data_IF_668161179634
#
_entry.id   IF_668161179634
#
_cell.length_a   1.000
_cell.length_b   1.000
_cell.length_c   1.000
_cell.angle_alpha   90.00
_cell.angle_beta   90.00
_cell.angle_gamma   90.00
#
_symmetry.space_group_name_H-M   'P 1'
#
loop_
_entity.id
_entity.type
_entity.pdbx_description
1 polymer ?
#
# COMPACT_ATOMS: atom_id res chain seq x y z
N UNK A 1 -33.08 2.26 10.31
CA UNK A 1 -32.31 1.09 10.15
C UNK A 1 -31.81 1.12 8.77
N UNK A 2 -32.71 0.83 7.80
CA UNK A 2 -32.29 0.68 6.67
C UNK A 2 -31.10 1.33 5.99
N UNK A 3 -31.44 2.76 6.09
CA UNK A 3 -30.88 3.93 5.19
C UNK A 3 -29.21 3.93 6.35
N UNK A 4 -29.15 3.54 7.29
CA UNK A 4 -27.83 3.29 7.95
C UNK A 4 -27.16 1.79 7.30
N UNK A 5 -27.80 1.15 7.36
CA UNK A 5 -27.16 0.42 6.54
C UNK A 5 -26.61 0.90 5.41
N UNK A 6 -27.02 1.14 4.22
CA UNK A 6 -26.49 1.79 2.95
C UNK A 6 -25.68 2.62 3.14
N UNK A 7 -25.43 3.72 4.08
CA UNK A 7 -24.80 4.55 4.39
C UNK A 7 -23.12 3.61 4.79
N UNK A 8 -23.45 2.93 5.60
CA UNK A 8 -21.96 1.90 6.27
C UNK A 8 -21.74 1.48 5.00
N UNK A 9 -22.24 0.61 4.26
CA UNK A 9 -21.64 0.12 2.32
C UNK A 9 -21.23 0.77 1.94
N UNK A 10 -21.65 1.80 1.51
CA UNK A 10 -21.12 2.93 1.22
C UNK A 10 -19.54 3.45 1.52
N UNK A 11 -19.65 3.72 2.72
CA UNK A 11 -18.23 3.81 3.02
C UNK A 11 -17.11 2.43 2.85
N UNK A 12 -17.64 1.18 3.50
CA UNK A 12 -17.01 0.13 3.20
C UNK A 12 -16.54 0.16 1.62
N UNK A 13 -17.00 -0.04 0.73
CA UNK A 13 -17.29 0.31 -0.98
C UNK A 13 -16.02 1.34 -1.24
N UNK A 14 -16.24 2.39 -0.76
CA UNK A 14 -15.42 3.58 -1.45
C UNK A 14 -14.25 3.22 -0.39
N UNK A 15 -13.87 3.46 0.70
CA UNK A 15 -13.03 3.23 1.11
C UNK A 15 -12.20 1.99 0.43
N UNK A 16 -12.90 1.05 0.35
CA UNK A 16 -12.36 -0.18 -0.06
C UNK A 16 -11.54 -0.30 -1.65
N UNK A 17 -12.14 0.89 -2.32
CA UNK A 17 -11.45 1.52 -3.68
C UNK A 17 -10.31 2.52 -3.77
N UNK A 18 -10.52 3.20 -2.66
CA UNK A 18 -9.65 3.95 -2.33
C UNK A 18 -7.85 3.19 -1.84
N UNK A 19 -8.32 3.09 -1.09
CA UNK A 19 -6.92 1.71 -0.67
C UNK A 19 -6.63 0.67 -1.70
N UNK A 20 -7.78 0.43 -2.67
CA UNK A 20 -6.91 -0.62 -3.78
C UNK A 20 -6.34 0.40 -4.99
N UNK A 21 -6.64 2.06 -5.07
CA UNK A 21 -6.28 2.39 -6.53
C UNK A 21 -4.80 3.29 -5.95
N UNK A 22 -4.87 3.19 -4.46
CA UNK A 22 -3.17 3.83 -4.31
C UNK A 22 -2.21 3.73 -4.89
N UNK A 23 -2.01 3.14 -5.81
CA UNK A 23 -1.10 2.48 -6.75
C UNK A 23 -0.60 2.92 -7.75
N UNK A 24 -1.75 3.40 -8.50
CA UNK A 24 -2.75 3.63 -9.63
C UNK A 24 -3.12 5.24 -9.76
N UNK A 25 -2.78 5.30 -10.91
CA UNK A 25 -1.68 6.02 -11.72
C UNK A 25 -0.84 6.34 -11.02
N UNK A 26 0.73 6.17 -10.92
CA UNK A 26 1.84 6.71 -10.85
C UNK A 26 1.78 6.98 -9.45
N UNK A 27 1.55 6.09 -8.52
CA UNK A 27 1.22 5.88 -6.76
C UNK A 27 0.45 7.16 -6.48
N UNK A 28 -0.37 7.74 -6.85
CA UNK A 28 -0.84 9.40 -6.65
C UNK A 28 0.18 10.41 -6.86
N UNK A 29 1.76 10.62 -7.17
CA UNK A 29 2.70 11.12 -6.76
C UNK A 29 2.29 12.97 -7.85
N UNK A 30 1.53 12.44 -8.59
CA UNK A 30 1.66 13.92 -9.29
C UNK A 30 0.11 14.49 -9.04
N UNK A 31 0.26 15.64 -9.09
CA UNK A 31 -1.34 16.37 -9.16
C UNK A 31 -2.35 15.75 -9.51
N UNK A 32 -2.44 15.93 -10.60
CA UNK A 32 -3.64 15.10 -11.81
C UNK A 32 -3.83 14.30 -11.11
N UNK A 33 -3.37 13.56 -11.00
CA UNK A 33 -3.58 11.79 -10.83
C UNK A 33 -4.12 12.18 -8.97
N UNK A 34 -3.47 12.55 -8.10
CA UNK A 34 -3.80 12.54 -7.27
C UNK A 34 -5.13 13.96 -6.36
N UNK A 35 -5.40 14.94 -7.11
CA UNK A 35 -6.51 15.37 -6.51
C UNK A 35 -8.15 14.79 -6.45
N UNK A 36 -8.61 13.71 -7.85
CA UNK A 36 -9.55 13.36 -8.13
C UNK A 36 -9.56 12.08 -6.87
N UNK A 37 -8.53 11.64 -6.49
CA UNK A 37 -8.67 11.03 -5.59
C UNK A 37 -8.96 11.33 -3.83
N UNK A 38 -8.52 12.45 -3.67
CA UNK A 38 -8.32 13.37 -2.89
C UNK A 38 -9.92 13.86 -2.33
N UNK A 39 -10.56 14.41 -3.86
CA UNK A 39 -12.17 14.82 -3.83
C UNK A 39 -12.67 13.79 -3.19
N UNK A 40 -12.62 12.29 -3.61
CA UNK A 40 -13.35 10.84 -3.13
C UNK A 40 -12.92 11.52 -1.75
N UNK A 41 -11.95 11.30 -1.09
CA UNK A 41 -11.49 10.99 0.46
C UNK A 41 -12.32 12.21 0.91
N UNK A 42 -12.21 13.36 0.97
CA UNK A 42 -12.60 14.28 1.70
C UNK A 42 -14.20 13.69 1.54
N UNK A 43 -15.15 13.50 0.27
CA UNK A 43 -16.23 12.95 -0.01
C UNK A 43 -16.75 12.00 1.16
N UNK A 44 -15.92 11.70 1.33
CA UNK A 44 -16.10 9.58 2.19
C UNK A 44 -15.62 10.73 3.61
N UNK A 45 -15.46 11.62 3.73
CA UNK A 45 -14.78 12.15 5.46
C UNK A 45 -16.16 12.60 6.05
N UNK A 46 -16.52 13.57 4.91
CA UNK A 46 -17.76 14.11 5.29
C UNK A 46 -19.22 13.37 5.44
N UNK A 47 -19.08 12.13 4.38
CA UNK A 47 -20.29 11.11 4.63
C UNK A 47 -20.12 10.39 5.52
N UNK A 48 -18.78 10.27 6.67
CA UNK A 48 -18.34 9.43 7.62
C UNK A 48 -18.93 10.17 8.76
N UNK A 49 -18.37 11.48 8.75
CA UNK A 49 -18.68 12.30 9.42
C UNK A 49 -20.51 12.79 9.91
N UNK A 50 -21.06 12.61 8.40
CA UNK A 50 -22.21 12.48 8.75
C UNK A 50 -22.76 11.23 9.40
N UNK A 51 -22.34 10.36 9.52
CA UNK A 51 -22.79 8.77 9.81
C UNK A 51 -22.79 8.97 11.51
N UNK A 52 -21.52 9.75 11.61
CA UNK A 52 -20.98 9.69 13.30
C UNK A 52 -21.86 11.07 13.87
N UNK A 53 -22.29 11.86 13.08
CA UNK A 53 -23.38 12.77 13.86
C UNK A 53 -24.54 12.03 14.35
N UNK A 54 -25.44 11.00 12.63
CA UNK A 54 -26.28 10.40 13.10
C UNK A 54 -26.74 9.51 14.08
N UNK A 55 -25.48 8.84 14.67
CA UNK A 55 -25.46 7.72 15.39
C UNK A 55 -24.99 8.54 16.97
N UNK A 56 -24.68 9.98 16.57
CA UNK A 56 -24.24 10.44 18.43
C UNK A 56 -23.25 9.80 18.64
N UNK A 57 -21.52 9.33 18.02
CA UNK A 57 -20.64 8.79 18.49
C UNK A 57 -19.53 9.96 18.28
N UNK A 58 -18.79 9.85 19.12
CA UNK A 58 -17.90 10.67 19.03
C UNK A 58 -16.56 10.20 18.81
N UNK A 59 -15.79 10.97 18.20
CA UNK A 59 -14.24 10.49 17.59
C UNK A 59 -13.22 10.23 18.79
N UNK A 60 -13.17 8.92 19.00
CA UNK A 60 -12.49 8.73 20.33
C UNK A 60 -10.38 8.46 20.08
N UNK A 61 -10.17 9.50 20.56
CA UNK A 61 -8.28 9.61 20.66
C UNK A 61 -7.86 8.93 21.94
N UNK A 62 -7.68 7.42 21.23
CA UNK A 62 -7.14 6.32 22.15
C UNK A 62 -5.40 6.16 22.30
N UNK A 63 -5.00 6.43 21.15
CA UNK A 63 -3.48 5.74 20.96
C UNK A 63 -2.45 7.12 20.48
N UNK A 64 -1.53 6.55 20.96
CA UNK A 64 -0.35 7.80 20.64
C UNK A 64 -0.33 7.62 18.87
N UNK A 65 -0.78 6.70 18.14
CA UNK A 65 -0.19 6.53 16.98
C UNK A 65 -1.56 7.42 16.34
N UNK A 66 -2.55 7.54 16.98
CA UNK A 66 -3.63 8.64 16.38
C UNK A 66 -3.20 9.83 17.11
N UNK A 67 -2.82 10.47 17.65
CA UNK A 67 -2.01 11.67 18.10
C UNK A 67 -0.99 12.13 17.19
N UNK A 68 -0.01 11.32 16.93
CA UNK A 68 1.19 11.77 15.67
C UNK A 68 0.36 11.67 13.89
N UNK A 69 -0.68 10.66 13.80
CA UNK A 69 -1.60 10.68 12.61
C UNK A 69 -1.69 12.51 12.71
N UNK A 70 -3.09 12.79 13.82
CA UNK A 70 -3.48 14.11 13.63
C UNK A 70 -2.56 15.24 13.73
N UNK A 71 -1.11 15.48 14.44
CA UNK A 71 -0.10 16.15 14.08
C UNK A 71 0.56 16.23 12.77
N UNK A 72 0.37 15.26 11.80
CA UNK A 72 0.96 15.38 11.13
C UNK A 72 0.54 16.42 9.81
N UNK A 73 -0.50 16.54 9.37
CA UNK A 73 -1.14 18.30 8.45
C UNK A 73 -0.69 18.92 9.36
N UNK A 74 -0.46 19.41 10.55
CA UNK A 74 0.00 20.60 11.56
C UNK A 74 1.60 20.83 10.72
N UNK A 75 2.22 19.86 11.19
CA UNK A 75 3.54 19.94 10.59
C UNK A 75 3.50 20.74 9.34
N UNK A 76 2.90 20.12 8.72
CA UNK A 76 3.03 20.84 6.96
C UNK A 76 2.10 22.30 7.24
N UNK A 77 1.46 22.59 7.97
CA UNK A 77 0.87 24.24 8.00
C UNK A 77 2.22 25.05 8.61
N UNK A 78 2.71 24.42 9.73
CA UNK A 78 3.85 25.64 10.03
C UNK A 78 4.64 26.22 8.81
N UNK A 79 5.18 25.65 7.51
CA UNK A 79 5.73 27.01 6.92
C UNK A 79 5.19 27.89 6.32
N UNK A 80 3.54 27.60 6.04
CA UNK A 80 2.81 28.47 5.74
C UNK A 80 2.24 29.83 6.85
N UNK A 81 2.42 29.32 8.33
CA UNK A 81 1.89 30.10 9.19
C UNK A 81 2.96 31.08 9.52
N UNK A 82 4.17 30.39 9.26
CA UNK A 82 5.76 31.70 9.94
C UNK A 82 6.24 32.13 8.25
N UNK A 83 5.23 32.15 7.27
CA UNK A 83 5.89 32.72 6.11
C UNK A 83 7.18 31.63 5.37
N UNK A 84 7.90 31.29 5.84
CA UNK A 84 9.13 30.13 5.68
C UNK A 84 8.58 29.32 4.20
N UNK A 85 7.47 28.99 3.74
CA UNK A 85 6.91 28.38 2.68
C UNK A 85 7.88 28.83 1.54
N UNK A 86 8.82 27.82 0.74
CA UNK A 86 9.54 28.11 -0.26
C UNK A 86 8.23 28.20 -1.69
N UNK A 87 7.10 27.81 -1.70
CA UNK A 87 6.07 27.98 -2.87
C UNK A 87 4.81 27.91 -1.38
N UNK A 88 4.01 28.68 -1.98
CA UNK A 88 2.68 28.67 -1.02
C UNK A 88 1.43 27.78 -1.48
N UNK A 89 1.67 27.63 -2.97
CA UNK A 89 0.77 26.49 -3.62
C UNK A 89 1.20 25.15 -3.38
N UNK A 90 2.85 25.02 -3.52
CA UNK A 90 3.27 23.40 -2.92
C UNK A 90 3.05 23.02 -1.36
N UNK A 91 3.53 23.86 -0.47
CA UNK A 91 2.79 23.59 0.48
C UNK A 91 1.12 23.29 0.92
N UNK A 92 0.26 24.02 0.30
CA UNK A 92 -1.13 23.86 0.59
C UNK A 92 -1.48 22.66 -0.30
N UNK A 93 -0.56 21.88 -1.06
CA UNK A 93 -0.92 20.49 -1.93
C UNK A 93 -0.09 19.40 -0.88
N UNK A 94 1.15 19.43 0.07
CA UNK A 94 1.03 18.88 0.92
C UNK A 94 0.28 18.58 1.54
N UNK A 95 -0.40 19.66 2.68
CA UNK A 95 -0.66 19.78 3.72
C UNK A 95 -2.49 19.22 3.68
N UNK A 96 -2.80 18.98 1.99
CA UNK A 96 -3.70 18.77 1.90
C UNK A 96 -3.62 16.85 1.29
N UNK A 97 -2.66 16.62 0.85
CA UNK A 97 -1.69 15.59 0.98
C UNK A 97 -1.87 14.44 2.10
N UNK A 98 -1.36 15.08 3.64
CA UNK A 98 -1.27 14.83 4.58
C UNK A 98 -2.80 14.87 5.47
N UNK A 99 -3.34 15.63 5.20
CA UNK A 99 -4.93 15.89 5.37
C UNK A 99 -5.70 14.75 5.01
N UNK A 100 -5.13 13.94 3.54
CA UNK A 100 -5.40 12.63 2.96
C UNK A 100 -5.70 11.41 3.67
N UNK A 101 -4.14 11.35 4.00
CA UNK A 101 -3.99 10.77 4.90
C UNK A 101 -4.34 10.23 6.33
N UNK A 102 -4.85 11.26 7.46
CA UNK A 102 -4.76 11.20 8.22
C UNK A 102 -6.60 10.87 8.36
N UNK A 103 -7.33 11.57 7.27
CA UNK A 103 -8.88 11.32 6.98
C UNK A 103 -8.91 9.81 6.75
N UNK A 104 -8.07 8.71 5.78
CA UNK A 104 -7.83 7.56 5.75
C UNK A 104 -7.92 6.88 6.76
N UNK A 105 -6.57 6.93 7.38
CA UNK A 105 -6.29 6.94 8.91
C UNK A 105 -7.83 6.54 10.23
N UNK A 106 -8.38 8.04 10.24
CA UNK A 106 -9.32 8.12 10.99
C UNK A 106 -10.19 7.17 10.66
N UNK A 107 -11.07 6.86 9.05
CA UNK A 107 -12.13 6.42 8.65
C UNK A 107 -11.60 4.45 9.15
N UNK A 108 -10.42 4.65 8.79
CA UNK A 108 -9.68 3.09 9.12
C UNK A 108 -9.58 2.58 10.44
N UNK A 109 -9.34 3.01 11.60
CA UNK A 109 -9.68 3.16 12.64
C UNK A 109 -11.18 2.97 13.19
N UNK A 110 -11.68 3.32 12.27
CA UNK A 110 -12.79 3.52 12.68
C UNK A 110 -13.93 2.29 12.37
N UNK A 111 -13.51 1.95 11.49
CA UNK A 111 -13.86 0.90 10.56
C UNK A 111 -13.42 -0.91 10.95
N UNK A 112 -12.64 -1.05 11.09
CA UNK A 112 -11.49 -1.99 11.43
C UNK A 112 -11.52 -1.80 13.20
N UNK A 113 -12.91 -2.89 13.64
CA UNK A 113 -12.98 -3.38 15.05
C UNK A 113 -12.87 -4.81 15.21
N UNK A 114 -12.62 -5.92 14.15
CA UNK A 114 -12.64 -7.23 14.17
C UNK A 114 -11.28 -7.75 13.39
N UNK A 115 -10.74 -8.77 13.75
CA UNK A 115 -9.83 -9.56 13.05
C UNK A 115 -10.33 -9.80 11.55
N UNK A 116 -11.94 -9.70 11.45
CA UNK A 116 -12.24 -10.01 9.91
C UNK A 116 -12.08 -8.55 9.17
N UNK A 117 -11.85 -7.55 9.68
CA UNK A 117 -11.78 -6.34 9.27
C UNK A 117 -10.39 -5.52 9.22
N UNK A 118 -9.74 -6.06 9.37
CA UNK A 118 -7.77 -6.35 9.64
C UNK A 118 -8.00 -7.20 8.34
N UNK A 119 -8.36 -8.46 7.72
CA UNK A 119 -7.81 -8.98 7.07
C UNK A 119 -8.40 -8.95 5.75
N UNK A 120 -9.55 -8.13 5.84
CA UNK A 120 -10.43 -7.61 4.66
C UNK A 120 -9.17 -6.68 4.35
N UNK A 121 -9.03 -5.60 4.72
CA UNK A 121 -8.11 -4.52 3.95
C UNK A 121 -6.65 -5.22 3.68
N UNK A 122 -6.06 -5.81 4.47
CA UNK A 122 -5.16 -6.04 4.00
C UNK A 122 -5.12 -6.86 2.91
N UNK A 123 -5.87 -7.75 2.46
CA UNK A 123 -6.66 -8.11 1.14
C UNK A 123 -6.67 -7.42 0.33
N UNK A 124 -7.43 -6.54 0.14
CA UNK A 124 -7.51 -5.25 -0.66
C UNK A 124 -6.14 -4.73 -0.96
N UNK A 125 -4.93 -4.26 -0.09
CA UNK A 125 -4.28 -3.94 -0.65
C UNK A 125 -3.04 -4.99 -0.66
N UNK A 126 -3.22 -6.08 -0.94
CA UNK A 126 -2.79 -7.35 -0.94
C UNK A 126 -2.74 -7.56 -2.32
N UNK A 127 -4.01 -7.75 -2.92
CA UNK A 127 -4.70 -7.30 -4.26
C UNK A 127 -3.95 -6.71 -5.33
N UNK A 128 -4.10 -5.33 -4.60
CA UNK A 128 -3.98 -4.20 -5.53
C UNK A 128 -2.58 -4.25 -5.74
N UNK A 129 -1.70 -4.53 -4.74
CA UNK A 129 -0.27 -4.74 -4.77
C UNK A 129 0.13 -6.06 -5.53
N UNK A 130 -0.56 -7.04 -5.65
CA UNK A 130 0.08 -8.36 -6.43
C UNK A 130 -0.07 -7.65 -8.14
N UNK A 131 -1.25 -7.05 -8.13
CA UNK A 131 -1.80 -6.30 -9.44
C UNK A 131 -0.58 -5.61 -10.03
N UNK A 132 0.31 -4.69 -8.98
CA UNK A 132 0.95 -3.93 -9.37
C UNK A 132 2.10 -4.81 -9.54
N UNK A 133 2.80 -5.48 -8.50
CA UNK A 133 3.46 -6.59 -9.08
C UNK A 133 3.61 -7.16 -10.49
N UNK A 134 2.55 -7.88 -11.20
CA UNK A 134 2.14 -8.35 -12.09
C UNK A 134 2.50 -7.56 -13.62
N UNK A 135 1.87 -6.25 -13.24
CA UNK A 135 1.96 -5.23 -13.98
C UNK A 135 3.67 -4.52 -14.50
N UNK A 136 4.08 -4.26 -13.46
CA UNK A 136 5.60 -4.56 -13.05
C UNK A 136 6.47 -5.12 -14.18
N UNK A 137 6.30 -7.09 -13.75
CA UNK A 137 6.85 -7.81 -14.46
C UNK A 137 6.49 -7.81 -15.75
N UNK A 138 5.05 -7.42 -16.39
CA UNK A 138 4.54 -7.20 -17.60
C UNK A 138 5.28 -6.15 -18.58
N UNK A 139 5.44 -4.98 -17.83
CA UNK A 139 6.36 -4.04 -18.03
C UNK A 139 8.17 -4.55 -18.62
N UNK A 140 8.48 -5.55 -18.11
CA UNK A 140 9.74 -5.33 -18.16
C UNK A 140 10.13 -6.78 -19.47
N UNK A 141 9.00 -7.52 -19.36
CA UNK A 141 8.65 -8.68 -20.38
C UNK A 141 8.17 -8.50 -22.00
N UNK A 142 7.90 -7.09 -22.29
CA UNK A 142 7.32 -6.69 -23.66
C UNK A 142 5.97 -5.64 -23.52
N UNK A 143 5.77 -5.15 -22.19
CA UNK A 143 4.60 -4.13 -21.58
C UNK A 143 3.17 -4.30 -22.11
N UNK A 144 3.16 -5.59 -23.39
CA UNK A 144 1.91 -5.96 -23.67
C UNK A 144 0.30 -5.26 -22.88
N UNK A 145 0.52 -5.76 -21.52
CA UNK A 145 -0.45 -5.33 -20.78
C UNK A 145 -0.56 -4.13 -19.75
N UNK A 146 0.44 -3.93 -19.38
CA UNK A 146 0.87 -2.27 -18.84
C UNK A 146 0.48 -1.48 -20.43
N UNK A 147 1.14 -1.19 -21.49
CA UNK A 147 0.32 0.05 -22.60
C UNK A 147 -1.08 -0.36 -22.39
N UNK A 148 -1.64 -1.64 -22.28
CA UNK A 148 -2.98 -1.56 -22.99
C UNK A 148 -4.06 -0.83 -22.10
N UNK A 149 -3.27 -0.99 -20.42
CA UNK A 149 -4.05 -0.32 -19.32
C UNK A 149 -3.47 1.17 -19.68
N UNK A 150 -2.90 1.79 -20.39
CA UNK A 150 -2.22 3.28 -20.12
C UNK A 150 -0.82 3.72 -19.17
N UNK A 151 -0.50 2.22 -19.01
CA UNK A 151 0.48 2.80 -17.97
C UNK A 151 1.86 3.04 -18.61
N UNK A 152 1.96 4.33 -19.10
CA UNK A 152 3.54 4.62 -19.82
C UNK A 152 5.21 4.78 -18.57
N UNK A 153 5.68 4.52 -19.44
CA UNK A 153 7.11 4.69 -18.50
C UNK A 153 7.60 4.24 -17.75
N UNK A 154 7.52 2.87 -17.73
CA UNK A 154 6.96 1.81 -17.09
C UNK A 154 8.83 1.01 -16.92
N UNK A 155 10.19 1.63 -17.33
CA UNK A 155 10.83 1.26 -17.72
C UNK A 155 12.05 2.22 -17.99
N UNK A 156 13.15 2.62 -16.83
CA UNK A 156 13.88 3.56 -16.74
C UNK A 156 14.70 3.69 -17.41
N UNK A 157 15.52 4.24 -18.28
CA UNK A 157 17.10 4.60 -19.03
C UNK A 157 17.98 3.39 -19.31
N UNK A 158 17.76 3.15 -17.42
CA UNK A 158 18.73 1.86 -17.61
C UNK A 158 18.73 0.40 -17.18
N UNK A 159 17.66 0.33 -18.18
CA UNK A 159 16.59 -1.12 -17.52
C UNK A 159 16.17 -1.66 -16.60
N UNK A 160 15.65 -0.31 -15.50
CA UNK A 160 14.85 -1.16 -14.41
C UNK A 160 13.74 -0.77 -14.55
N UNK A 161 12.67 -1.68 -13.74
CA UNK A 161 11.42 -2.04 -13.98
C UNK A 161 11.06 -0.69 -12.83
N UNK A 162 10.11 0.61 -13.54
CA UNK A 162 9.33 1.97 -12.38
C UNK A 162 7.77 1.29 -12.21
N UNK A 163 7.24 0.23 -13.14
CA UNK A 163 6.55 -0.43 -12.50
C UNK A 163 5.31 0.86 -12.71
N UNK A 164 3.83 0.34 -12.19
CA UNK A 164 2.65 1.45 -12.05
C UNK A 164 3.32 2.88 -11.35
N UNK A 165 4.03 2.70 -10.55
CA UNK A 165 4.98 4.22 -9.52
C UNK A 165 5.32 5.22 -10.26
N UNK A 166 5.83 4.41 -11.47
CA UNK A 166 6.81 4.94 -12.75
C UNK A 166 8.23 5.47 -11.25
N UNK A 167 8.12 5.07 -10.71
CA UNK A 167 9.64 5.07 -9.72
C UNK A 167 10.87 4.06 -9.45
N UNK A 168 11.68 3.75 -10.00
CA UNK A 168 11.90 2.12 -9.83
C UNK A 168 12.14 1.81 -7.77
N UNK A 169 12.62 2.88 -7.14
CA UNK A 169 13.40 2.70 -5.78
C UNK A 169 11.65 2.55 -5.28
N UNK A 170 10.87 3.64 -5.36
CA UNK A 170 9.22 4.05 -4.76
C UNK A 170 8.99 2.17 -5.17
N UNK A 171 8.86 1.95 -5.99
CA UNK A 171 8.19 0.64 -6.56
C UNK A 171 8.93 -0.82 -5.46
N UNK A 172 9.96 -0.74 -5.79
CA UNK A 172 10.83 -1.78 -4.95
C UNK A 172 10.41 -1.75 -3.50
N UNK A 173 10.39 -0.62 -2.57
CA UNK A 173 9.87 -0.23 -1.48
C UNK A 173 8.52 -1.03 -1.19
N UNK A 174 7.95 -0.65 -2.37
CA UNK A 174 6.51 -0.80 -1.77
C UNK A 174 6.03 -2.30 -2.63
N UNK A 175 7.02 -2.85 -2.94
CA UNK A 175 6.65 -4.30 -3.25
C UNK A 175 6.84 -5.07 -2.05
N UNK A 176 8.46 -4.29 -1.35
CA UNK A 176 8.60 -4.86 -0.23
C UNK A 176 7.28 -4.91 0.72
N UNK A 177 6.69 -3.66 1.11
CA UNK A 177 5.63 -3.78 1.66
C UNK A 177 4.53 -4.77 1.51
N UNK A 178 3.92 -4.79 0.37
CA UNK A 178 3.36 -6.43 -0.40
C UNK A 178 3.64 -7.48 0.26
N UNK A 179 5.04 -7.32 -0.39
CA UNK A 179 5.67 -9.04 0.66
C UNK A 179 5.29 -9.40 2.13
N UNK A 180 5.11 -8.38 2.72
CA UNK A 180 4.97 -8.38 4.34
C UNK A 180 3.61 -8.58 4.38
N UNK A 181 2.76 -7.69 3.75
CA UNK A 181 1.66 -7.87 3.69
C UNK A 181 0.82 -9.41 3.18
N UNK A 182 1.62 -10.17 2.56
CA UNK A 182 1.26 -11.36 2.16
C UNK A 182 1.87 -12.28 2.87
N UNK A 183 2.86 -11.93 3.65
CA UNK A 183 3.06 -13.06 4.75
C UNK A 183 2.00 -12.84 6.14
N UNK A 184 1.67 -11.41 6.17
CA UNK A 184 0.43 -11.50 7.45
C UNK A 184 -0.42 -12.05 7.25
N UNK A 185 -1.50 -12.07 5.77
CA UNK A 185 -2.35 -12.87 5.34
C UNK A 185 -1.91 -14.64 5.40
N UNK A 186 -1.14 -15.04 5.13
CA UNK A 186 -0.79 -15.90 5.27
C UNK A 186 -0.63 -16.76 6.39
N UNK A 187 -0.10 -16.35 7.63
CA UNK A 187 -0.02 -15.93 9.30
C UNK A 187 -1.52 -16.38 9.55
N UNK A 188 -1.98 -15.14 8.90
CA UNK A 188 -3.61 -15.28 10.20
C UNK A 188 -4.40 -15.97 9.34
N UNK A 189 -4.07 -16.71 8.02
CA UNK A 189 -5.18 -17.80 7.34
C UNK A 189 -5.21 -19.07 8.35
N UNK A 190 -5.99 -19.70 8.25
CA UNK A 190 -6.28 -20.67 8.86
C UNK A 190 -6.09 -21.92 7.60
N UNK A 191 -7.02 -21.86 6.62
CA UNK A 191 -6.98 -22.11 5.58
C UNK A 191 -5.63 -23.00 4.48
N UNK A 192 -5.39 -23.77 4.31
CA UNK A 192 -4.29 -24.06 3.79
C UNK A 192 -3.85 -22.89 2.36
N UNK A 193 -5.14 -23.32 1.07
CA UNK A 193 -5.24 -23.22 0.13
C UNK A 193 -5.27 -21.56 -0.18
N UNK A 194 -5.58 -20.43 0.93
CA UNK A 194 -5.36 -19.32 1.19
C UNK A 194 -3.65 -18.92 1.37
N UNK A 195 -2.96 -20.11 2.47
CA UNK A 195 -1.47 -19.76 2.54
C UNK A 195 -0.84 -20.22 1.32
N UNK A 196 -1.23 -20.85 0.41
CA UNK A 196 -0.30 -21.29 -0.61
C UNK A 196 -0.53 -20.47 -2.12
N UNK A 197 -1.56 -19.78 -1.50
CA UNK A 197 -2.08 -18.58 -2.51
C UNK A 197 -0.79 -17.45 -1.99
N UNK A 198 -1.58 -16.98 -0.90
CA UNK A 198 -0.59 -15.78 -0.34
C UNK A 198 1.18 -16.14 -0.74
N UNK A 199 1.74 -17.14 -0.18
CA UNK A 199 2.94 -17.59 -1.07
C UNK A 199 3.11 -17.10 -2.15
N UNK A 200 2.54 -17.96 -2.83
CA UNK A 200 2.60 -17.62 -4.32
C UNK A 200 2.68 -15.91 -4.45
N UNK A 201 1.59 -15.54 -4.21
CA UNK A 201 1.98 -13.68 -4.70
C UNK A 201 3.03 -13.20 -3.92
N UNK A 202 3.56 -13.60 -2.28
CA UNK A 202 4.98 -13.11 -2.38
C UNK A 202 5.95 -13.23 -3.46
N UNK A 203 5.99 -14.88 -4.28
CA UNK A 203 7.07 -14.63 -5.08
C UNK A 203 6.95 -13.43 -6.16
N UNK A 204 5.63 -12.98 -7.24
CA UNK A 204 5.47 -12.42 -7.99
C UNK A 204 6.09 -10.86 -7.15
N UNK A 205 5.33 -10.26 -6.03
CA UNK A 205 6.25 -9.17 -5.35
C UNK A 205 7.51 -8.78 -5.36
N UNK A 206 8.26 -10.05 -4.96
CA UNK A 206 9.88 -10.25 -4.81
C UNK A 206 10.56 -10.34 -5.93
N UNK A 207 9.84 -10.73 -7.19
CA UNK A 207 10.53 -11.04 -8.07
C UNK A 207 10.09 -9.34 -9.15
N UNK A 208 9.15 -8.52 -8.88
CA UNK A 208 8.86 -7.39 -9.27
C UNK A 208 10.30 -6.47 -8.91
N UNK A 209 10.07 -6.97 -7.21
CA UNK A 209 11.14 -6.11 -6.43
C UNK A 209 12.14 -5.74 -7.31
N UNK A 210 13.16 -7.18 -7.23
CA UNK A 210 14.30 -7.44 -8.11
C UNK A 210 14.80 -7.17 -9.22
N UNK A 211 13.42 -7.02 -10.36
CA UNK A 211 13.40 -6.18 -11.41
C UNK A 211 13.48 -4.33 -11.41
N UNK A 212 13.22 -3.46 -9.99
CA UNK A 212 13.62 -2.44 -10.09
C UNK A 212 14.99 -2.60 -9.52
N UNK A 213 16.10 -3.50 -9.59
CA UNK A 213 17.20 -3.11 -9.11
C UNK A 213 17.43 -1.61 -7.82
N UNK A 214 16.49 -1.97 -7.03
CA UNK A 214 16.70 -0.83 -6.02
C UNK A 214 17.67 -1.02 -5.01
N UNK A 215 19.08 -0.31 -4.84
CA UNK A 215 19.85 -1.42 -3.98
C UNK A 215 19.37 -1.10 -2.20
N UNK A 216 18.58 0.13 -2.15
CA UNK A 216 17.79 0.45 -0.98
C UNK A 216 16.96 -0.68 -0.62
N UNK A 217 16.03 -1.12 -1.57
CA UNK A 217 14.93 -2.06 -0.99
C UNK A 217 15.49 -3.61 -0.86
N UNK A 218 16.62 -4.00 -1.55
CA UNK A 218 16.93 -5.27 -1.78
C UNK A 218 17.50 -5.84 -0.63
N UNK A 219 18.49 -4.53 -0.23
CA UNK A 219 19.25 -4.37 1.35
C UNK A 219 18.04 -4.09 2.79
N UNK A 220 17.42 -3.30 2.42
CA UNK A 220 16.54 -3.22 3.83
C UNK A 220 15.58 -4.51 4.10
N UNK A 221 14.97 -4.78 2.61
CA UNK A 221 14.09 -5.95 2.95
C UNK A 221 14.75 -7.20 3.85
N UNK A 222 15.83 -7.76 3.13
CA UNK A 222 16.33 -8.72 4.59
C UNK A 222 16.58 -8.48 5.97
N UNK A 223 16.86 -7.02 6.32
CA UNK A 223 17.16 -6.62 7.68
C UNK A 223 15.87 -6.68 8.12
N UNK A 224 14.50 -6.05 7.42
CA UNK A 224 13.29 -5.98 7.94
C UNK A 224 12.55 -7.46 8.50
N UNK A 225 12.91 -8.11 7.41
CA UNK A 225 12.57 -9.75 7.12
C UNK A 225 13.10 -10.64 8.95
N UNK A 226 14.49 -10.28 8.80
CA UNK A 226 15.52 -10.86 10.05
C UNK A 226 14.64 -9.71 11.26
N UNK A 227 14.05 -8.82 11.50
CA UNK A 227 13.36 -8.44 12.41
C UNK A 227 12.14 -8.88 12.62
N UNK A 228 11.22 -8.66 11.38
CA UNK A 228 9.91 -9.65 12.04
C UNK A 228 9.95 -11.08 12.27
N UNK A 229 11.17 -11.72 12.22
CA UNK A 229 11.18 -13.01 12.68
C UNK A 229 11.93 -13.10 14.00
N UNK A 230 12.70 -12.58 14.63
CA UNK A 230 12.84 -11.82 15.80
C UNK A 230 11.81 -11.41 16.73
N UNK A 231 10.99 -10.47 16.21
CA UNK A 231 9.96 -9.40 16.72
C UNK A 231 8.68 -11.06 17.16
N UNK A 232 8.06 -11.35 16.21
CA UNK A 232 7.33 -12.84 16.39
C UNK A 232 7.83 -13.45 17.51
N UNK A 233 6.60 -13.69 18.53
CA UNK A 233 6.97 -14.35 19.32
C UNK A 233 6.36 -16.08 18.87
N UNK A 234 7.39 -16.81 19.81
CA UNK A 234 6.99 -18.66 19.69
C UNK A 234 7.57 -18.99 18.19
N UNK A 235 8.71 -20.08 19.10
CA UNK A 235 9.60 -20.88 17.46
C UNK A 235 8.51 -21.25 16.59
N UNK A 236 7.66 -22.20 16.69
CA UNK A 236 6.32 -22.53 15.98
C UNK A 236 5.14 -21.22 14.85
N UNK A 237 5.47 -20.01 15.18
CA UNK A 237 5.34 -19.13 14.29
C UNK A 237 6.08 -18.35 13.34
N UNK A 238 7.49 -18.21 14.36
CA UNK A 238 8.96 -17.63 13.22
C UNK A 238 8.95 -19.09 12.67
N UNK A 239 9.02 -20.13 12.13
CA UNK A 239 9.12 -21.04 11.86
C UNK A 239 8.29 -21.54 10.47
N UNK A 240 6.89 -21.14 10.70
CA UNK A 240 6.09 -20.95 9.91
C UNK A 240 5.84 -19.71 9.09
N UNK A 241 6.80 -18.65 9.59
CA UNK A 241 7.00 -17.59 8.47
C UNK A 241 8.13 -18.16 7.40
N UNK A 242 8.92 -18.23 8.03
CA UNK A 242 10.44 -19.30 7.66
C UNK A 242 9.78 -19.94 6.08
N UNK A 243 9.38 -21.04 6.60
CA UNK A 243 8.93 -22.01 5.66
C UNK A 243 7.69 -21.28 4.88
N UNK A 244 6.73 -20.50 4.93
CA UNK A 244 5.75 -19.96 3.78
C UNK A 244 6.35 -19.26 3.11
N UNK A 245 7.52 -18.42 3.31
CA UNK A 245 8.18 -17.34 2.15
C UNK A 245 9.90 -17.69 1.50
N UNK A 246 10.41 -18.58 2.17
CA UNK A 246 11.32 -19.19 1.50
C UNK A 246 11.53 -19.76 0.56
N UNK A 247 10.58 -20.07 -0.07
CA UNK A 247 10.51 -20.58 -1.10
C UNK A 247 10.09 -19.45 -2.22
N UNK A 248 9.10 -18.94 -2.08
CA UNK A 248 9.15 -17.40 -2.69
C UNK A 248 10.45 -16.38 -3.05
N UNK A 249 11.54 -16.50 -1.70
CA UNK A 249 12.81 -15.62 -1.67
C UNK A 249 13.82 -16.52 -2.55
N UNK A 250 13.67 -17.79 -2.27
CA UNK A 250 14.71 -18.77 -3.03
C UNK A 250 14.23 -18.22 -5.21
N UNK A 251 13.16 -18.78 -5.23
CA UNK A 251 12.88 -18.68 -6.62
C UNK A 251 12.71 -17.49 -6.74
N UNK A 252 12.55 -16.04 -6.47
CA UNK A 252 12.86 -14.88 -6.67
C UNK A 252 13.71 -14.52 -7.07
N UNK A 253 15.02 -14.91 -6.12
CA UNK A 253 16.61 -14.51 -6.28
C UNK A 253 16.69 -15.23 -7.56
N UNK A 254 16.70 -16.59 -8.32
CA UNK A 254 16.70 -16.76 -9.86
C UNK A 254 15.95 -16.18 -10.60
N UNK A 255 14.55 -15.78 -10.59
CA UNK A 255 13.67 -15.24 -11.79
C UNK A 255 13.74 -13.40 -11.60
N UNK A 256 14.11 -13.11 -10.75
CA UNK A 256 14.78 -11.65 -10.38
C UNK A 256 15.41 -11.31 -11.73
N UNK A 257 16.77 -12.05 -10.94
CA UNK A 257 18.22 -11.70 -11.63
C UNK A 257 18.31 -12.26 -13.33
N UNK A 258 17.11 -13.73 -13.97
CA UNK A 258 16.91 -13.77 -15.22
C UNK A 258 15.93 -12.83 -16.02
N UNK A 259 15.12 -12.35 -15.27
CA UNK A 259 13.82 -11.51 -15.81
C UNK A 259 14.86 -10.47 -16.07
N UNK A 260 15.32 -9.56 -15.36
CA UNK A 260 16.52 -8.31 -15.13
C UNK A 260 17.13 -8.38 -16.34
N UNK A 261 17.38 -9.83 -16.48
CA UNK A 261 18.77 -9.66 -17.78
C UNK A 261 18.62 -9.95 -19.25
N UNK A 262 16.89 -9.58 -19.31
CA UNK A 262 15.75 -9.95 -20.64
C UNK A 262 15.47 -8.79 -20.59
N UNK A 263 15.44 -7.76 -19.56
CA UNK A 263 15.33 -6.45 -20.33
C UNK A 263 15.99 -5.57 -21.14
N UNK A 264 16.10 -5.58 -22.08
CA UNK A 264 16.55 -4.75 -23.60
C UNK A 264 17.08 -3.51 -22.98
#
# INVERSE_FOLDING_TARGET
MKQQGYLRWALYIGLGIILFLLPFPRGLFFEKEILPIQIGIFALFILWSYFKILKKEKLKIDSFTMIFVLLLPVVYVLPLVFGVAASRYGALTYVFRYLSYMVIFLILSDFTKTKKDVFLWLNILGISGSIAAFLGIDAGLGKNLSDALGFKGVIDEYGRVRGVLQYSNSFGAYMGIVFFILIALGICSDKKHLKALYSALQLISLTALLMTVSRGAIAFIPFIYILLIILIPGKGKRLEVILSSLPSMVISLFSGRLLTAMIP
#
